data_IF_823328804365
#
_entry.id   IF_823328804365
#
_cell.length_a   1.000
_cell.length_b   1.000
_cell.length_c   1.000
_cell.angle_alpha   90.00
_cell.angle_beta   90.00
_cell.angle_gamma   90.00
#
_symmetry.space_group_name_H-M   'P 1'
#
loop_
_entity.id
_entity.type
_entity.pdbx_description
1 polymer ?
#
# COMPACT_ATOMS: atom_id res chain seq x y z
N UNK A 1 4.38 14.01 -14.97
CA UNK A 1 3.99 14.42 -13.42
C UNK A 1 4.81 14.23 -12.28
N UNK A 2 5.33 15.63 -12.10
CA UNK A 2 6.57 14.94 -11.29
C UNK A 2 6.01 15.40 -9.56
N UNK A 3 5.59 13.99 -9.08
CA UNK A 3 5.03 13.95 -7.90
C UNK A 3 6.05 14.59 -6.70
N UNK A 4 5.56 15.73 -5.89
CA UNK A 4 6.18 16.44 -4.72
C UNK A 4 6.80 14.75 -3.76
N UNK A 5 8.56 15.08 -3.75
CA UNK A 5 8.84 14.24 -3.10
C UNK A 5 8.48 13.43 -1.69
N UNK A 6 7.70 14.20 -1.21
CA UNK A 6 7.10 13.79 0.37
C UNK A 6 5.53 13.23 0.24
N UNK A 7 5.09 13.58 -0.91
CA UNK A 7 3.90 13.10 -0.66
C UNK A 7 3.71 11.39 -0.38
N UNK A 8 4.43 10.46 -1.37
CA UNK A 8 4.58 9.51 -0.41
C UNK A 8 4.78 8.63 0.55
N UNK A 9 5.88 8.91 0.93
CA UNK A 9 6.33 9.48 2.66
C UNK A 9 5.13 9.35 3.49
N UNK A 10 4.91 10.69 2.95
CA UNK A 10 3.73 11.19 4.43
C UNK A 10 2.22 10.36 3.80
N UNK A 11 1.60 9.67 2.49
CA UNK A 11 0.85 8.80 2.84
C UNK A 11 1.07 7.45 3.64
N UNK A 12 2.48 6.98 2.77
CA UNK A 12 2.48 5.35 3.46
C UNK A 12 2.70 5.72 4.98
N UNK A 13 3.48 6.70 5.88
CA UNK A 13 3.11 7.09 7.13
C UNK A 13 1.73 6.68 7.58
N UNK A 14 0.83 7.53 6.82
CA UNK A 14 -0.60 7.74 7.75
C UNK A 14 -1.27 6.59 7.61
N UNK A 15 -1.18 5.87 5.94
CA UNK A 15 -1.96 4.69 6.20
C UNK A 15 -1.11 3.81 6.75
N UNK A 16 -0.29 3.22 7.25
CA UNK A 16 0.61 2.47 8.26
C UNK A 16 -0.02 2.50 9.27
N UNK A 17 0.01 4.01 9.83
CA UNK A 17 -0.86 4.27 11.48
C UNK A 17 -2.36 4.02 11.33
N UNK A 18 -3.19 3.89 10.02
CA UNK A 18 -4.43 3.79 10.19
C UNK A 18 -5.34 2.11 10.64
N UNK A 19 -3.69 1.32 9.93
CA UNK A 19 -3.46 0.12 9.94
C UNK A 19 -4.03 -0.47 11.57
N UNK A 20 -3.39 0.13 11.98
CA UNK A 20 -3.84 0.07 13.77
C UNK A 20 -4.89 0.99 14.50
N UNK A 21 -5.10 1.95 13.92
CA UNK A 21 -6.53 2.66 14.50
C UNK A 21 -7.60 2.26 14.02
N UNK A 22 -7.73 1.60 12.84
CA UNK A 22 -8.90 0.82 11.93
C UNK A 22 -8.56 -0.48 11.86
N UNK A 23 -8.11 -1.32 12.52
CA UNK A 23 -8.02 -2.60 12.38
C UNK A 23 -8.77 -3.58 11.58
N UNK A 24 -10.00 -3.41 12.54
CA UNK A 24 -10.98 -4.12 12.03
C UNK A 24 -11.68 -4.06 10.48
N UNK A 25 -11.40 -2.96 9.73
CA UNK A 25 -11.60 -2.31 8.83
C UNK A 25 -10.35 -3.08 7.43
N UNK A 26 -9.20 -3.40 7.56
CA UNK A 26 -8.44 -3.70 7.32
C UNK A 26 -7.85 -5.06 7.26
N UNK A 27 -8.87 -5.36 8.54
CA UNK A 27 -8.54 -7.00 9.14
C UNK A 27 -9.69 -7.13 7.99
N UNK A 28 -10.69 -6.68 7.53
CA UNK A 28 -11.90 -7.06 6.89
C UNK A 28 -11.34 -7.76 5.74
N UNK A 29 -10.25 -7.39 4.88
CA UNK A 29 -9.93 -7.22 3.75
C UNK A 29 -8.88 -8.24 3.41
N UNK A 30 -8.02 -8.62 4.51
CA UNK A 30 -7.27 -9.70 4.58
C UNK A 30 -7.64 -11.17 3.48
N UNK A 31 -7.39 -12.26 2.74
CA UNK A 31 -7.64 -12.98 1.99
C UNK A 31 -7.78 -14.20 3.32
N UNK A 32 -8.97 -14.95 3.62
CA UNK A 32 -8.94 -16.10 4.05
C UNK A 32 -8.71 -17.29 4.23
N UNK A 33 -8.03 -17.34 2.96
CA UNK A 33 -6.90 -18.33 2.32
C UNK A 33 -4.89 -18.48 2.76
N UNK A 34 -5.44 -17.05 3.33
CA UNK A 34 -3.73 -16.88 4.00
C UNK A 34 -3.66 -17.44 5.80
N UNK A 35 -2.74 -18.19 6.08
CA UNK A 35 -2.38 -18.89 6.58
C UNK A 35 -1.97 -18.23 8.15
N UNK A 36 -3.11 -18.22 9.50
CA UNK A 36 -2.72 -17.22 10.60
C UNK A 36 -4.07 -16.28 10.63
N UNK A 37 -3.06 -15.58 11.30
CA UNK A 37 -4.55 -14.24 11.66
C UNK A 37 -4.78 -13.23 10.90
N UNK A 38 -5.58 -12.49 10.32
CA UNK A 38 -5.77 -11.14 10.09
C UNK A 38 -5.24 -10.39 10.33
N UNK A 39 -5.13 -10.22 11.70
CA UNK A 39 -4.29 -9.39 12.19
C UNK A 39 -2.74 -9.20 12.11
N UNK A 40 -2.24 -10.55 12.47
CA UNK A 40 -1.27 -10.22 11.67
C UNK A 40 -0.59 -9.94 10.54
N UNK A 41 -1.30 -10.10 9.53
CA UNK A 41 -1.07 -9.50 7.58
C UNK A 41 -1.29 -7.86 8.01
N UNK A 42 -2.34 -7.77 8.66
CA UNK A 42 -2.72 -5.96 8.77
C UNK A 42 -1.55 -5.31 10.07
N UNK A 43 -1.18 -6.06 10.86
CA UNK A 43 -0.30 -5.17 11.67
C UNK A 43 1.47 -4.97 10.89
N UNK A 44 1.72 -6.24 10.10
CA UNK A 44 2.73 -6.53 9.59
C UNK A 44 2.77 -5.61 8.69
N UNK A 45 1.99 -5.09 7.63
CA UNK A 45 1.53 -4.06 6.38
C UNK A 45 1.59 -3.03 7.02
N UNK A 46 0.93 -2.67 7.73
CA UNK A 46 1.28 -1.10 8.61
C UNK A 46 2.46 -0.86 9.26
N UNK A 47 3.16 -1.71 9.90
CA UNK A 47 4.57 -1.59 10.42
C UNK A 47 5.61 -1.18 8.91
N UNK A 48 5.27 -2.18 8.06
CA UNK A 48 5.91 -2.34 6.72
C UNK A 48 6.06 -0.54 5.91
N UNK A 49 4.54 0.10 5.84
CA UNK A 49 4.32 0.92 5.68
C UNK A 49 4.98 2.35 6.41
N UNK A 50 4.67 2.40 7.29
CA UNK A 50 5.50 2.91 8.20
C UNK A 50 6.65 3.75 8.19
N UNK A 51 7.46 2.40 8.24
CA UNK A 51 9.25 1.71 7.90
C UNK A 51 9.58 2.45 6.85
N UNK A 52 9.04 2.04 5.46
CA UNK A 52 9.16 2.19 4.33
C UNK A 52 8.88 3.93 4.13
N UNK A 53 8.02 4.53 5.32
CA UNK A 53 7.51 6.07 5.02
C UNK A 53 9.22 6.57 4.85
N UNK A 54 9.32 6.14 6.50
CA UNK A 54 10.83 6.98 7.11
C UNK A 54 11.88 6.35 6.05
N UNK A 55 11.75 5.75 5.06
CA UNK A 55 13.03 5.29 4.07
C UNK A 55 13.33 6.36 3.10
N UNK A 56 11.71 6.74 3.02
CA UNK A 56 11.67 7.79 1.86
C UNK A 56 12.29 9.09 1.93
N UNK A 57 12.02 9.30 3.57
CA UNK A 57 12.31 10.66 4.07
C UNK A 57 13.74 10.99 4.20
N UNK A 58 14.46 10.20 4.09
CA UNK A 58 15.90 10.21 4.06
C UNK A 58 16.82 10.25 2.78
N UNK A 59 17.74 11.05 1.90
CA UNK A 59 17.91 11.07 0.82
C UNK A 59 18.98 10.08 1.23
N UNK A 60 19.32 9.54 1.63
CA UNK A 60 20.67 8.39 1.82
C UNK A 60 19.64 6.73 1.60
N UNK A 61 18.63 6.66 2.23
CA UNK A 61 17.94 5.85 2.18
C UNK A 61 16.91 5.89 1.61
N UNK A 62 16.79 7.06 0.30
CA UNK A 62 14.96 6.85 -0.27
C UNK A 62 15.27 5.78 -1.44
N UNK A 63 16.50 5.17 -1.91
CA UNK A 63 16.62 3.85 -2.73
C UNK A 63 16.17 2.74 -2.01
N UNK A 64 16.94 2.30 -1.25
CA UNK A 64 15.96 1.08 -0.16
C UNK A 64 14.38 1.61 0.01
N UNK A 65 14.29 2.72 0.09
CA UNK A 65 12.81 2.97 0.67
C UNK A 65 11.93 2.71 -0.75
N UNK A 66 12.33 3.09 -2.05
CA UNK A 66 11.96 2.78 -3.34
C UNK A 66 11.31 1.49 -3.65
N UNK A 67 12.78 0.63 -3.17
CA UNK A 67 12.50 -0.93 -2.89
C UNK A 67 11.67 -1.42 -2.11
N UNK A 68 11.82 -0.56 -1.32
CA UNK A 68 10.55 -1.72 -0.37
C UNK A 68 9.47 -1.10 -0.24
N UNK A 69 8.97 -0.05 -1.10
CA UNK A 69 7.60 0.77 -1.54
C UNK A 69 7.41 -0.53 -2.69
N UNK A 70 8.27 -0.62 -3.31
CA UNK A 70 7.77 -1.12 -4.36
C UNK A 70 7.43 -3.09 -4.31
N UNK A 71 8.45 -3.92 -3.78
CA UNK A 71 7.57 -4.91 -2.62
C UNK A 71 6.78 -5.02 -1.56
N UNK A 72 6.26 -4.18 -0.79
CA UNK A 72 5.32 -3.42 -0.34
C UNK A 72 4.22 -3.73 -1.17
N UNK A 73 3.95 -2.60 -2.19
CA UNK A 73 3.02 -2.66 -3.36
C UNK A 73 2.73 -3.50 -3.71
N UNK A 74 3.26 -4.89 -4.48
CA UNK A 74 3.21 -5.56 -4.91
C UNK A 74 2.56 -6.72 -3.93
N UNK A 75 2.73 -6.62 -2.68
CA UNK A 75 2.19 -7.86 -1.82
C UNK A 75 1.37 -7.50 -1.42
N UNK A 76 0.65 -6.79 -1.23
CA UNK A 76 -0.68 -6.03 -1.08
C UNK A 76 -1.72 -6.13 -1.85
N UNK A 77 -1.36 -6.02 -3.44
CA UNK A 77 -2.14 -6.23 -4.58
C UNK A 77 -3.17 -7.17 -4.82
N UNK A 78 -2.47 -8.03 -4.12
CA UNK A 78 -3.86 -9.76 -3.89
C UNK A 78 -4.91 -9.19 -3.02
N UNK A 79 -4.69 -8.91 -1.76
CA UNK A 79 -5.86 -8.42 -0.78
C UNK A 79 -6.51 -7.05 -1.30
N UNK A 80 -5.76 -6.09 -2.58
CA UNK A 80 -6.31 -5.17 -3.06
C UNK A 80 -7.53 -5.84 -3.80
N UNK A 81 -7.21 -7.00 -4.99
CA UNK A 81 -7.89 -7.78 -5.43
C UNK A 81 -8.98 -8.21 -4.75
N UNK A 82 -8.89 -9.20 -3.84
CA UNK A 82 -9.96 -9.59 -3.55
C UNK A 82 -10.75 -8.77 -2.34
N UNK A 83 -10.38 -7.32 -2.11
CA UNK A 83 -10.98 -6.29 -1.73
C UNK A 83 -12.20 -6.07 -2.57
N UNK A 84 -11.75 -5.58 -3.81
CA UNK A 84 -12.61 -5.83 -4.86
C UNK A 84 -13.29 -6.58 -5.60
N UNK A 85 -13.20 -8.35 -5.18
CA UNK A 85 -14.27 -8.97 -5.26
C UNK A 85 -15.23 -9.33 -4.26
N UNK A 86 -14.61 -9.30 -2.73
CA UNK A 86 -15.92 -9.31 -1.82
C UNK A 86 -16.83 -8.40 -2.27
N UNK A 87 -16.43 -7.36 -2.85
CA UNK A 87 -17.35 -6.05 -2.53
C UNK A 87 -17.70 -6.05 -4.33
N UNK A 88 -17.97 -6.77 -4.96
CA UNK A 88 -18.25 -6.86 -6.62
C UNK A 88 -19.54 -6.15 -6.68
N UNK A 89 -20.07 -6.09 -5.95
CA UNK A 89 -21.54 -6.04 -6.14
C UNK A 89 -22.19 -5.07 -5.14
N UNK A 90 -21.17 -4.10 -5.03
CA UNK A 90 -21.32 -2.72 -4.28
C UNK A 90 -21.91 -1.75 -5.26
N UNK A 91 -22.81 -0.68 -4.54
CA UNK A 91 -23.31 0.39 -5.53
C UNK A 91 -22.45 1.75 -5.69
N UNK A 92 -22.58 2.28 -6.42
CA UNK A 92 -21.71 3.47 -6.51
C UNK A 92 -21.54 4.26 -5.43
N UNK A 93 -20.91 5.24 -5.07
CA UNK A 93 -19.76 5.11 -5.76
C UNK A 93 -18.67 4.17 -5.28
N UNK A 94 -18.74 2.96 -4.68
CA UNK A 94 -17.66 2.28 -3.68
C UNK A 94 -16.89 1.45 -5.16
N UNK A 95 -18.06 1.27 -5.92
CA UNK A 95 -17.27 0.43 -7.49
C UNK A 95 -16.40 0.98 -7.95
N UNK A 96 -16.21 2.57 -8.11
CA UNK A 96 -15.28 3.43 -8.72
C UNK A 96 -14.13 3.19 -7.91
N UNK A 97 -14.28 3.60 -6.73
CA UNK A 97 -12.77 3.04 -6.33
C UNK A 97 -12.59 2.03 -6.81
N UNK A 98 -12.82 0.90 -6.64
CA UNK A 98 -11.80 -0.43 -6.90
C UNK A 98 -11.45 -0.34 -8.62
N UNK A 99 -12.49 -0.29 -9.39
CA UNK A 99 -12.01 -0.18 -10.75
C UNK A 99 -10.97 1.02 -10.91
N UNK A 100 -10.83 1.96 -9.78
CA UNK A 100 -9.82 3.16 -10.44
C UNK A 100 -8.30 2.45 -9.55
N UNK A 101 -8.45 2.49 -8.51
CA UNK A 101 -7.54 2.10 -7.20
C UNK A 101 -6.95 0.70 -8.42
N UNK A 102 -7.38 -0.28 -8.22
CA UNK A 102 -6.71 -1.28 -8.49
C UNK A 102 -5.59 -1.18 -10.23
N UNK A 103 -5.70 -0.60 -11.29
CA UNK A 103 -5.28 0.21 -12.06
C UNK A 103 -3.72 0.87 -12.15
N UNK A 104 -4.44 2.08 -10.74
CA UNK A 104 -3.43 2.69 -10.39
C UNK A 104 -2.66 2.20 -9.72
N UNK A 105 -2.43 0.76 -9.40
CA UNK A 105 -1.31 0.57 -8.23
C UNK A 105 0.11 0.04 -9.04
N UNK A 106 -0.26 -0.15 -10.59
CA UNK A 106 0.68 -0.48 -11.67
C UNK A 106 1.90 0.80 -11.58
N UNK A 107 1.16 2.38 -11.93
CA UNK A 107 2.03 3.50 -11.95
C UNK A 107 2.91 3.84 -10.52
N UNK A 108 1.76 3.44 -9.52
CA UNK A 108 2.41 3.70 -8.41
C UNK A 108 3.68 2.51 -7.76
N UNK A 109 3.26 0.97 -8.34
CA UNK A 109 4.75 0.31 -8.36
C UNK A 109 5.87 0.75 -9.05
N UNK A 110 5.74 0.78 -10.05
CA UNK A 110 6.76 1.66 -11.25
C UNK A 110 7.48 2.95 -10.11
N UNK A 111 6.73 4.11 -10.17
CA UNK A 111 6.88 4.97 -9.40
C UNK A 111 7.98 5.03 -8.53
N UNK A 112 7.67 3.98 -7.34
CA UNK A 112 8.72 3.19 -5.99
C UNK A 112 9.82 2.66 -6.87
N UNK A 113 9.17 1.62 -7.66
CA UNK A 113 10.73 1.55 -8.55
C UNK A 113 11.86 2.52 -9.24
N UNK A 114 10.94 3.33 -9.49
CA UNK A 114 11.79 4.26 -10.47
C UNK A 114 13.16 5.24 -9.10
N UNK A 115 12.54 4.97 -7.77
CA UNK A 115 12.80 5.50 -7.03
C UNK A 115 14.19 4.55 -6.43
N UNK A 116 13.79 3.23 -6.66
CA UNK A 116 14.57 2.79 -6.19
C UNK A 116 16.65 2.54 -7.21
N UNK A 117 15.72 2.55 -8.17
CA UNK A 117 16.95 2.79 -9.34
C UNK A 117 17.87 4.72 -9.07
N UNK A 118 17.23 5.33 -8.01
CA UNK A 118 17.75 6.68 -8.40
C UNK A 118 17.07 7.22 -9.16
N UNK A 119 16.22 7.02 -10.05
CA UNK A 119 15.31 8.13 -11.12
C UNK A 119 14.57 8.29 -10.96
N UNK A 120 13.75 8.78 -9.71
CA UNK A 120 12.80 9.87 -9.41
C UNK A 120 12.72 10.61 -8.79
#
# INVERSE_FOLDING_TARGET
>A
MRLNKKVLPTALITMGALHFLRAKTFESIVPPQLPGSPRLYNFASGAWEIATGFLLTDRATRESGGASAAALFLAVWPANMYHAWIERDVGWPKKLYHIIRLPLQIPLIRYAWKIAQGRA
#
